data_IF_593441732380
#
_entry.id   IF_593441732380
#
_cell.length_a   1.000
_cell.length_b   1.000
_cell.length_c   1.000
_cell.angle_alpha   90.00
_cell.angle_beta   90.00
_cell.angle_gamma   90.00
#
_symmetry.space_group_name_H-M   'P 1'
#
loop_
_entity.id
_entity.type
_entity.pdbx_description
1 polymer ?
#
# COMPACT_ATOMS: atom_id res chain seq x y z
N UNK A 1 12.73 14.54 -24.60
CA UNK A 1 12.65 14.20 -23.32
C UNK A 1 13.56 14.51 -22.55
N UNK A 2 13.44 15.02 -21.19
CA UNK A 2 14.84 15.13 -20.44
C UNK A 2 15.20 13.88 -19.57
N UNK A 3 16.41 13.66 -19.86
CA UNK A 3 16.87 12.79 -18.83
C UNK A 3 16.72 12.65 -17.29
N UNK A 4 16.88 13.76 -16.86
CA UNK A 4 16.97 13.86 -15.28
C UNK A 4 15.18 13.35 -15.44
N UNK A 5 14.64 14.07 -15.59
CA UNK A 5 12.83 13.72 -15.44
C UNK A 5 12.68 12.05 -15.45
N UNK A 6 13.55 11.63 -16.75
CA UNK A 6 13.61 10.29 -16.36
C UNK A 6 14.32 9.57 -15.48
N UNK A 7 14.88 10.21 -14.80
CA UNK A 7 16.34 9.57 -13.65
C UNK A 7 14.74 9.75 -12.30
N UNK A 8 14.19 10.86 -12.58
CA UNK A 8 12.98 11.28 -11.30
C UNK A 8 12.30 10.29 -11.31
N UNK A 9 11.83 9.77 -12.28
CA UNK A 9 10.32 8.66 -12.84
C UNK A 9 10.50 7.57 -12.17
N UNK A 10 12.47 6.98 -12.62
CA UNK A 10 12.83 5.79 -11.95
C UNK A 10 12.75 5.91 -10.53
N UNK A 11 13.37 7.21 -9.84
CA UNK A 11 13.75 6.90 -8.13
C UNK A 11 12.23 7.04 -7.74
N UNK A 12 11.10 7.70 -8.31
CA UNK A 12 9.71 7.59 -8.01
C UNK A 12 9.19 6.11 -7.73
N UNK A 13 9.71 5.33 -8.85
CA UNK A 13 8.71 3.69 -9.47
C UNK A 13 9.98 2.92 -8.52
N UNK A 14 11.18 3.23 -8.12
CA UNK A 14 11.77 2.40 -7.17
C UNK A 14 10.95 2.77 -5.76
N UNK A 15 11.00 4.16 -5.19
CA UNK A 15 10.02 4.29 -4.09
C UNK A 15 8.84 3.49 -3.40
N UNK A 16 8.21 3.58 -4.79
CA UNK A 16 6.55 2.94 -4.67
C UNK A 16 6.96 1.55 -4.51
N UNK A 17 7.58 1.11 -5.39
CA UNK A 17 8.06 -0.41 -5.73
C UNK A 17 8.29 -1.05 -4.48
N UNK A 18 9.38 0.29 -3.77
CA UNK A 18 9.36 -0.87 -1.99
C UNK A 18 8.81 -0.17 -1.36
N UNK A 19 8.35 0.58 -1.24
CA UNK A 19 7.37 1.11 0.17
C UNK A 19 6.09 0.89 0.59
N UNK A 20 5.33 0.35 -0.81
CA UNK A 20 3.92 -0.08 -0.78
C UNK A 20 3.38 -0.92 -0.21
N UNK A 21 4.73 -2.46 -0.21
CA UNK A 21 4.46 -3.90 0.60
C UNK A 21 4.75 -3.73 2.08
N UNK A 22 5.98 -2.49 2.68
CA UNK A 22 6.21 -2.92 3.44
C UNK A 22 5.51 -1.70 4.51
N UNK A 23 5.04 -2.21 5.64
CA UNK A 23 3.56 -1.36 5.98
C UNK A 23 4.59 -0.65 6.81
N UNK A 24 5.36 0.62 5.98
CA UNK A 24 6.16 1.86 6.30
C UNK A 24 5.78 3.37 5.52
N UNK A 25 4.60 3.27 4.85
CA UNK A 25 3.80 4.16 4.34
C UNK A 25 4.66 4.85 3.03
N UNK A 26 4.15 4.25 2.08
CA UNK A 26 4.28 4.98 0.70
C UNK A 26 4.34 6.37 0.60
N UNK A 27 2.83 6.52 0.90
CA UNK A 27 2.66 7.99 0.89
C UNK A 27 3.46 8.92 1.87
N UNK A 28 4.02 8.77 2.98
CA UNK A 28 4.91 9.28 3.65
C UNK A 28 6.60 9.96 2.76
N UNK A 29 6.98 8.46 2.07
CA UNK A 29 8.09 8.90 1.31
C UNK A 29 7.54 9.28 0.07
N UNK A 30 6.69 9.51 -0.49
CA UNK A 30 6.60 9.91 -1.96
C UNK A 30 6.33 11.28 -1.57
N UNK A 31 5.77 12.17 -1.13
CA UNK A 31 5.91 12.96 -0.18
C UNK A 31 6.91 14.23 0.20
N UNK A 32 7.99 13.53 1.14
CA UNK A 32 9.70 13.81 1.08
C UNK A 32 10.54 13.42 -0.10
N UNK A 33 9.91 12.40 -1.11
CA UNK A 33 10.90 12.28 -2.49
C UNK A 33 10.84 13.79 -3.25
N UNK A 34 8.96 13.93 -3.45
CA UNK A 34 8.64 14.79 -4.61
C UNK A 34 9.21 16.19 -4.14
N UNK A 35 9.10 16.28 -2.64
CA UNK A 35 9.72 17.76 -2.06
C UNK A 35 11.16 18.17 -2.60
N UNK A 36 12.21 17.14 -2.43
CA UNK A 36 13.68 16.82 -3.05
C UNK A 36 13.66 16.76 -4.91
N UNK A 37 12.70 16.26 -5.45
CA UNK A 37 12.68 15.48 -6.48
C UNK A 37 12.12 16.90 -7.53
N UNK A 38 10.71 17.06 -7.33
CA UNK A 38 9.95 18.11 -7.94
C UNK A 38 9.56 17.72 -9.73
N UNK A 39 9.07 16.39 -9.78
CA UNK A 39 8.74 16.18 -11.09
C UNK A 39 8.27 17.00 -11.69
N UNK A 40 8.76 17.93 -12.74
CA UNK A 40 8.55 18.89 -13.63
C UNK A 40 7.45 18.66 -14.93
N UNK A 41 5.53 18.38 -13.86
CA UNK A 41 4.72 18.42 -14.53
C UNK A 41 3.54 18.70 -14.46
N UNK A 42 2.68 19.00 -14.80
CA UNK A 42 1.43 19.71 -14.39
C UNK A 42 1.17 18.85 -12.74
N UNK A 43 0.87 19.44 -12.10
CA UNK A 43 -0.01 19.26 -10.67
C UNK A 43 -1.35 17.78 -10.73
N UNK A 44 -1.81 18.17 -11.82
CA UNK A 44 -3.04 17.02 -11.88
C UNK A 44 -2.17 16.01 -12.60
N UNK A 45 -1.47 16.33 -13.33
CA UNK A 45 -0.41 14.74 -13.49
C UNK A 45 0.26 13.50 -12.91
N UNK A 46 1.13 14.97 -12.32
CA UNK A 46 1.87 14.29 -10.99
C UNK A 46 0.62 13.45 -9.84
N UNK A 47 -0.42 13.98 -9.60
CA UNK A 47 -1.38 13.26 -8.69
C UNK A 47 -1.87 11.93 -9.14
N UNK A 48 -2.11 11.91 -10.64
CA UNK A 48 -2.73 10.85 -11.35
C UNK A 48 -1.29 9.87 -11.31
N UNK A 49 -0.10 10.41 -12.04
CA UNK A 49 0.76 9.53 -11.76
C UNK A 49 1.40 8.65 -10.40
N UNK A 50 1.33 9.47 -9.74
CA UNK A 50 1.73 8.54 -8.10
C UNK A 50 0.66 7.64 -7.60
N UNK A 51 -0.55 7.75 -8.03
CA UNK A 51 -1.59 6.43 -7.97
C UNK A 51 -1.51 5.85 -9.14
N UNK A 52 -1.36 6.21 -10.56
CA UNK A 52 -1.08 4.98 -11.80
C UNK A 52 0.01 4.14 -11.27
N UNK A 53 1.29 4.64 -10.91
CA UNK A 53 2.25 3.64 -11.04
C UNK A 53 2.10 2.42 -10.14
N UNK A 54 1.23 2.74 -8.87
CA UNK A 54 0.81 1.51 -8.20
C UNK A 54 0.90 0.19 -8.75
N UNK A 55 -0.12 0.31 -9.93
CA UNK A 55 -0.49 -0.78 -11.03
C UNK A 55 0.69 -1.29 -11.11
N UNK A 56 2.08 -0.85 -11.41
CA UNK A 56 2.89 -1.95 -12.06
C UNK A 56 3.30 -2.65 -10.11
N UNK A 57 2.89 -1.71 -9.65
CA UNK A 57 3.47 -2.95 -8.06
C UNK A 57 2.41 -3.74 -8.05
N UNK A 58 0.81 -3.83 -7.98
CA UNK A 58 0.25 -4.66 -8.00
C UNK A 58 0.26 -5.74 -8.73
N UNK A 59 0.97 -5.45 -10.26
CA UNK A 59 1.03 -6.73 -10.70
C UNK A 59 2.14 -7.75 -10.37
N UNK A 60 2.91 -7.39 -9.60
CA UNK A 60 4.22 -8.07 -9.33
C UNK A 60 3.22 -9.16 -8.33
N UNK A 61 2.28 -8.96 -7.36
CA UNK A 61 1.61 -9.53 -6.58
C UNK A 61 0.96 -10.55 -7.58
N UNK A 62 0.12 -10.33 -8.52
CA UNK A 62 -0.76 -11.17 -9.57
C UNK A 62 0.64 -12.04 -10.09
N UNK A 63 1.69 -11.65 -10.28
CA UNK A 63 2.96 -12.87 -10.56
C UNK A 63 3.41 -13.97 -10.10
N UNK A 64 3.55 -12.95 -8.78
CA UNK A 64 4.29 -14.04 -7.67
C UNK A 64 3.18 -14.89 -6.94
N UNK A 65 2.03 -14.47 -6.80
CA UNK A 65 0.49 -15.31 -6.84
C UNK A 65 -0.13 -15.84 -7.45
N UNK A 66 0.05 -15.81 -8.29
CA UNK A 66 -0.68 -16.07 -9.98
C UNK A 66 -1.79 -17.66 -9.23
N UNK A 67 -0.81 -18.61 -9.09
CA UNK A 67 -1.57 -19.90 -9.13
C UNK A 67 -2.18 -19.74 -7.82
N UNK A 68 -1.84 -18.95 -6.71
CA UNK A 68 -2.76 -18.92 -5.46
C UNK A 68 -4.12 -18.27 -5.86
N UNK A 69 -3.93 -17.08 -6.97
CA UNK A 69 -5.17 -16.49 -7.51
C UNK A 69 -5.57 -16.43 -8.51
N UNK A 70 -5.89 -17.45 -9.67
CA UNK A 70 -6.33 -17.89 -10.43
C UNK A 70 -6.99 -18.98 -9.99
N UNK A 71 -8.22 -18.68 -10.18
CA UNK A 71 -9.38 -19.84 -9.97
C UNK A 71 -10.08 -20.69 -11.01
N UNK A 72 -9.08 -20.59 -12.19
CA UNK A 72 -9.25 -20.69 -13.77
C UNK A 72 -8.44 -22.18 -13.83
N UNK A 73 -7.34 -22.08 -12.78
CA UNK A 73 -5.75 -23.12 -13.01
C UNK A 73 -6.67 -24.40 -13.20
N UNK A 74 -6.25 -25.18 -14.77
CA UNK A 74 -6.22 -26.75 -14.75
C UNK A 74 -5.17 -27.24 -14.06
N UNK A 75 -4.21 -26.61 -13.41
CA UNK A 75 -3.75 -27.78 -12.54
C UNK A 75 -4.07 -28.00 -11.28
N UNK A 76 -5.05 -27.10 -11.05
CA UNK A 76 -5.66 -27.54 -9.73
C UNK A 76 -6.45 -28.53 -9.38
N UNK A 77 -6.89 -29.17 -8.45
CA UNK A 77 -8.46 -29.65 -7.93
C UNK A 77 -9.36 -29.08 -7.68
N UNK A 78 -10.63 -29.27 -8.54
CA UNK A 78 -11.73 -28.26 -8.51
C UNK A 78 -11.85 -27.53 -7.16
N UNK A 79 -11.59 -28.59 -6.06
CA UNK A 79 -12.05 -28.08 -4.74
C UNK A 79 -10.91 -27.09 -4.58
N UNK A 80 -10.01 -26.99 -4.96
CA UNK A 80 -8.90 -25.75 -4.80
C UNK A 80 -8.68 -24.62 -5.56
N UNK A 81 -9.67 -24.91 -7.09
CA UNK A 81 -10.75 -23.21 -7.51
C UNK A 81 -11.32 -22.76 -6.97
N UNK A 82 -12.51 -23.93 -6.20
CA UNK A 82 -13.86 -23.27 -5.34
C UNK A 82 -13.05 -22.88 -4.14
N UNK A 83 -11.87 -22.87 -3.35
CA UNK A 83 -11.36 -22.20 -2.59
C UNK A 83 -10.58 -20.71 -2.80
N UNK A 84 -10.20 -20.96 -4.27
CA UNK A 84 -9.58 -19.79 -4.84
C UNK A 84 -10.60 -18.78 -4.85
N UNK A 85 -11.87 -19.00 -5.32
CA UNK A 85 -13.18 -18.22 -5.60
C UNK A 85 -13.56 -17.64 -4.44
N UNK A 86 -13.61 -18.22 -2.93
CA UNK A 86 -14.16 -17.74 -2.06
C UNK A 86 -13.19 -17.21 -1.42
N UNK A 87 -11.94 -17.00 -1.69
CA UNK A 87 -10.27 -16.16 -1.43
C UNK A 87 -10.90 -14.90 -1.99
N UNK A 88 -11.15 -15.14 -3.28
CA UNK A 88 -11.74 -13.55 -3.92
C UNK A 88 -13.03 -13.10 -3.36
N UNK A 89 -14.00 -13.66 -2.97
CA UNK A 89 -15.18 -12.96 -2.62
C UNK A 89 -14.90 -12.82 -1.15
N UNK A 90 -14.33 -13.25 -0.52
CA UNK A 90 -13.85 -12.22 0.91
C UNK A 90 -12.93 -11.28 0.84
N UNK A 91 -11.49 -11.15 -0.44
CA UNK A 91 -11.08 -9.89 -0.62
C UNK A 91 -12.16 -8.66 -1.31
N UNK A 92 -13.07 -9.28 -2.45
CA UNK A 92 -14.27 -8.37 -2.36
C UNK A 92 -15.17 -8.01 -1.34
N UNK A 93 -15.53 -8.75 -0.70
CA UNK A 93 -16.28 -8.15 0.84
C UNK A 93 -14.99 -7.35 1.52
N UNK A 94 -13.95 -7.58 1.58
CA UNK A 94 -13.16 -6.49 2.73
C UNK A 94 -12.89 -5.31 1.70
N UNK A 95 -13.38 -4.57 0.76
CA UNK A 95 -12.55 -4.08 -0.40
C UNK A 95 -14.14 -2.88 0.35
N UNK A 96 -15.36 -3.53 0.33
CA UNK A 96 -16.74 -2.48 0.16
C UNK A 96 -16.17 -1.32 0.84
N UNK A 97 -16.34 -1.67 2.05
CA UNK A 97 -16.07 -0.55 3.41
C UNK A 97 -15.00 1.19 2.67
N UNK A 98 -14.03 0.65 2.38
CA UNK A 98 -12.79 1.38 1.61
C UNK A 98 -13.67 1.79 0.40
N UNK A 99 -13.83 1.26 -0.51
CA UNK A 99 -14.78 1.96 -1.55
C UNK A 99 -15.38 2.60 -1.40
N UNK A 100 -17.29 2.62 -0.70
CA UNK A 100 -18.38 3.15 -0.32
C UNK A 100 -17.61 4.55 0.14
N UNK A 101 -16.90 4.37 1.58
CA UNK A 101 -16.39 5.40 2.23
C UNK A 101 -15.41 6.33 1.64
N UNK A 102 -14.51 5.66 0.45
CA UNK A 102 -13.38 6.01 0.38
C UNK A 102 -14.24 7.54 -0.69
N UNK A 103 -14.99 7.14 -1.67
CA UNK A 103 -15.69 7.32 -2.81
C UNK A 103 -16.66 8.94 -2.19
N UNK A 104 -17.12 8.79 -0.64
CA UNK A 104 -17.73 9.60 -0.40
C UNK A 104 -17.01 10.75 0.47
N UNK A 105 -16.01 10.31 0.65
CA UNK A 105 -15.33 11.53 1.56
C UNK A 105 -13.71 12.12 0.94
N UNK A 106 -13.28 11.69 -0.08
CA UNK A 106 -11.95 11.81 -0.95
C UNK A 106 -12.08 13.06 -1.17
N UNK A 107 -12.54 13.79 -1.72
CA UNK A 107 -12.40 15.03 -1.63
C UNK A 107 -12.14 16.01 -0.16
N UNK A 108 -12.53 15.75 0.97
CA UNK A 108 -12.89 16.33 1.83
C UNK A 108 -11.50 15.68 2.47
N UNK A 109 -10.87 14.15 2.34
CA UNK A 109 -9.95 13.83 2.93
C UNK A 109 -8.47 14.87 2.76
N UNK A 110 -8.87 14.92 0.71
CA UNK A 110 -7.16 15.58 0.57
C UNK A 110 -7.58 17.25 1.07
N UNK A 111 -8.59 17.68 1.26
CA UNK A 111 -8.69 19.09 1.88
C UNK A 111 -8.10 19.35 2.72
N UNK A 112 -8.47 18.59 3.94
CA UNK A 112 -8.09 18.96 5.27
C UNK A 112 -7.04 17.94 5.93
N UNK A 113 -6.68 17.04 5.33
CA UNK A 113 -5.99 15.78 5.40
C UNK A 113 -4.27 15.22 5.14
N UNK A 114 -4.54 15.69 3.76
CA UNK A 114 -3.31 15.91 3.05
C UNK A 114 -2.08 17.06 3.52
N UNK A 115 -1.86 16.99 4.58
CA UNK A 115 -0.93 18.01 4.94
C UNK A 115 0.37 16.77 5.70
N UNK A 116 1.23 17.52 5.65
CA UNK A 116 3.22 16.81 6.17
C UNK A 116 2.70 16.54 7.88
N UNK A 117 1.84 17.44 8.75
CA UNK A 117 1.56 17.32 10.05
C UNK A 117 0.83 16.08 10.05
N UNK A 118 0.15 15.77 9.46
CA UNK A 118 -0.95 14.02 9.75
C UNK A 118 -0.11 13.28 9.58
N UNK A 119 0.82 13.50 8.27
CA UNK A 119 1.33 12.50 7.84
C UNK A 119 2.32 12.06 8.88
N UNK A 120 3.49 13.25 9.23
CA UNK A 120 4.00 12.35 10.38
C UNK A 120 2.92 11.86 11.71
N UNK A 121 2.31 12.18 11.90
CA UNK A 121 1.10 12.08 13.48
C UNK A 121 0.95 10.58 13.00
N UNK A 122 0.46 10.21 11.91
CA UNK A 122 0.26 9.29 11.73
C UNK A 122 1.63 8.03 11.42
N UNK A 123 2.39 8.39 10.96
CA UNK A 123 3.63 7.71 11.02
C UNK A 123 4.12 7.36 12.20
N UNK A 124 4.31 8.18 13.38
CA UNK A 124 4.49 8.05 14.55
C UNK A 124 3.33 6.78 15.26
N UNK A 125 2.33 7.44 15.12
CA UNK A 125 0.65 6.54 15.99
C UNK A 125 1.00 5.29 15.19
N UNK A 126 1.09 4.62 14.16
CA UNK A 126 1.36 3.59 13.70
C UNK A 126 2.30 2.63 14.00
N UNK A 127 3.48 3.67 13.87
CA UNK A 127 4.72 3.11 14.35
C UNK A 127 4.64 2.20 15.68
N UNK A 128 3.78 3.24 16.80
CA UNK A 128 3.52 2.94 17.72
C UNK A 128 2.93 1.43 17.82
N UNK A 129 1.62 1.44 17.22
CA UNK A 129 1.03 0.48 17.51
C UNK A 129 1.42 -1.12 17.01
N UNK A 130 2.56 -0.95 15.76
CA UNK A 130 3.06 -1.93 15.77
C UNK A 130 3.86 -2.38 16.70
N UNK A 131 4.61 -1.53 17.29
CA UNK A 131 5.47 -2.14 18.57
C UNK A 131 4.46 -2.76 19.75
N UNK A 132 3.76 -2.19 19.56
CA UNK A 132 2.40 -2.65 21.22
C UNK A 132 2.05 -4.00 20.66
N UNK A 133 1.17 -3.91 19.29
CA UNK A 133 0.85 -4.81 19.14
C UNK A 133 1.32 -6.29 18.75
N UNK A 134 3.18 -6.35 18.45
CA UNK A 134 3.87 -7.33 18.33
C UNK A 134 4.51 -8.07 19.75
N UNK A 135 4.66 -6.94 21.22
CA UNK A 135 4.57 -6.93 22.17
C UNK A 135 3.64 -7.93 22.49
N UNK A 136 2.16 -7.54 22.24
CA UNK A 136 0.92 -8.32 22.97
C UNK A 136 0.63 -9.47 22.26
N UNK A 137 1.66 -9.88 20.93
CA UNK A 137 1.44 -10.95 20.38
C UNK A 137 2.64 -12.11 20.52
N UNK A 138 3.77 -11.38 21.19
CA UNK A 138 5.38 -12.35 21.51
C UNK A 138 4.88 -13.40 22.10
N UNK A 139 3.56 -13.37 22.97
CA UNK A 139 3.76 -15.06 23.34
C UNK A 139 1.86 -15.82 23.04
N UNK A 140 1.57 -15.19 21.62
CA UNK A 140 0.12 -15.40 21.46
C UNK A 140 0.14 -16.85 20.25
N UNK A 141 0.11 -17.59 20.62
CA UNK A 141 -0.48 -18.50 19.34
C UNK A 141 -1.50 -18.12 18.19
N UNK A 142 -1.67 -17.90 16.94
CA UNK A 142 -2.44 -17.18 16.21
C UNK A 142 -3.76 -18.34 15.78
N UNK A 143 -4.84 -18.39 15.56
CA UNK A 143 -5.50 -18.87 15.33
C UNK A 143 -5.57 -19.31 13.91
N UNK A 144 -5.28 -17.93 13.20
CA UNK A 144 -5.44 -18.00 11.72
C UNK A 144 -4.29 -18.05 10.76
N UNK A 145 -3.67 -19.18 10.67
CA UNK A 145 -1.79 -19.57 9.80
C UNK A 145 -2.18 -19.14 8.46
N UNK A 146 -3.18 -19.61 7.92
CA UNK A 146 -3.08 -19.28 6.31
C UNK A 146 -4.15 -18.23 5.84
N UNK A 147 -4.05 -17.61 4.81
CA UNK A 147 -4.88 -16.89 4.52
C UNK A 147 -6.35 -17.20 3.65
N UNK A 148 -6.11 -18.78 3.47
CA UNK A 148 -7.40 -19.42 3.00
C UNK A 148 -7.88 -19.52 4.54
N UNK A 149 -7.63 -19.25 5.58
CA UNK A 149 -8.81 -19.71 6.78
C UNK A 149 -9.18 -19.20 7.18
N UNK A 150 -8.52 -17.62 6.35
CA UNK A 150 -9.29 -15.90 7.45
C UNK A 150 -10.88 -16.36 7.10
N UNK A 151 -11.95 -16.15 8.12
CA UNK A 151 -13.58 -16.01 7.96
C UNK A 151 -13.76 -14.69 6.92
N UNK A 152 -15.18 -15.11 6.49
CA UNK A 152 -15.92 -13.50 6.15
C UNK A 152 -16.00 -12.71 7.44
N UNK A 153 -16.02 -12.76 8.36
CA UNK A 153 -16.02 -11.80 9.46
C UNK A 153 -14.27 -11.42 9.78
N UNK A 154 -13.88 -11.95 9.85
CA UNK A 154 -12.25 -11.39 9.75
C UNK A 154 -11.89 -10.75 8.67
N UNK A 155 -12.26 -11.15 7.65
CA UNK A 155 -12.13 -10.20 5.92
C UNK A 155 -12.53 -9.00 6.29
N UNK A 156 -14.02 -8.78 7.00
CA UNK A 156 -15.00 -7.83 6.97
C UNK A 156 -14.35 -6.84 7.86
N UNK A 157 -13.65 -7.47 9.08
CA UNK A 157 -13.48 -6.51 10.09
C UNK A 157 -11.47 -5.77 8.93
N UNK A 158 -10.85 -6.57 8.54
CA UNK A 158 -9.53 -6.30 8.12
C UNK A 158 -9.96 -5.22 7.27
N UNK A 159 -11.35 -5.22 6.50
CA UNK A 159 -11.45 -4.27 5.21
C UNK A 159 -12.10 -2.44 6.14
N UNK A 160 -12.70 -3.03 7.22
CA UNK A 160 -13.28 -1.59 8.08
C UNK A 160 -11.27 -0.93 8.67
N UNK A 161 -10.61 -2.12 9.17
CA UNK A 161 -9.17 -1.48 9.52
C UNK A 161 -8.83 -0.94 8.36
N UNK A 162 -8.98 -0.93 7.06
CA UNK A 162 -8.50 -0.21 5.76
C UNK A 162 -9.05 1.00 5.76
N UNK A 163 -10.29 1.45 6.04
CA UNK A 163 -10.63 2.88 6.38
C UNK A 163 -9.60 3.73 7.02
N UNK A 164 -9.06 3.18 7.86
CA UNK A 164 -7.93 3.85 8.06
C UNK A 164 -6.76 4.35 7.13
N UNK A 165 -6.75 3.49 6.24
CA UNK A 165 -5.60 4.02 5.35
C UNK A 165 -5.79 5.06 4.34
N UNK A 166 -7.55 5.64 4.68
CA UNK A 166 -7.77 6.65 3.89
C UNK A 166 -7.23 8.40 4.61
N UNK A 167 -6.91 8.27 5.82
CA UNK A 167 -5.94 8.98 6.33
C UNK A 167 -4.37 9.02 6.29
N UNK A 168 -4.13 10.34 5.37
CA UNK A 168 -2.32 10.23 4.52
C UNK A 168 -1.29 9.77 5.76
N UNK A 169 -0.46 9.12 5.50
CA UNK A 169 0.70 8.55 6.40
C UNK A 169 0.32 7.11 6.53
N UNK A 170 -1.26 6.85 6.92
CA UNK A 170 -1.57 5.30 7.65
C UNK A 170 -0.59 4.02 7.15
N UNK A 171 -0.73 4.08 5.53
CA UNK A 171 -0.21 2.83 4.91
C UNK A 171 -1.39 2.02 5.39
N UNK A 172 -1.93 1.65 3.66
CA UNK A 172 -2.70 0.54 3.24
C UNK A 172 -2.13 -0.86 4.28
N UNK A 173 -1.27 -1.19 4.03
CA UNK A 173 -0.74 -2.31 4.29
C UNK A 173 -0.65 -2.34 5.77
N UNK A 174 -0.13 -1.01 6.18
CA UNK A 174 0.30 -1.20 7.49
C UNK A 174 -1.45 -1.15 8.53
N UNK A 175 -2.17 -0.39 8.00
CA UNK A 175 -3.95 -0.72 8.59
C UNK A 175 -4.20 -1.97 8.63
N UNK A 176 -4.12 -2.84 7.73
CA UNK A 176 -4.57 -3.97 7.15
C UNK A 176 -4.06 -5.57 7.82
N UNK A 177 -2.50 -5.09 7.92
CA UNK A 177 -1.29 -5.81 8.59
C UNK A 177 -1.68 -6.06 10.36
N UNK A 178 -2.05 -4.54 11.09
CA UNK A 178 -1.92 -4.22 11.80
C UNK A 178 -3.64 -4.98 12.42
N UNK A 179 -4.58 -4.48 11.63
CA UNK A 179 -5.83 -5.54 12.02
C UNK A 179 -6.26 -6.84 11.87
N UNK A 180 -5.29 -6.84 10.66
CA UNK A 180 -5.09 -9.05 10.54
C UNK A 180 -4.87 -9.59 11.97
N UNK A 181 -3.81 -9.16 12.08
CA UNK A 181 -2.99 -9.18 13.47
C UNK A 181 -3.74 -9.09 14.93
N UNK A 182 -4.24 -8.40 15.33
CA UNK A 182 -5.47 -7.78 16.48
C UNK A 182 -6.43 -9.03 16.16
N UNK A 183 -7.09 -9.19 14.82
CA UNK A 183 -7.93 -10.38 15.13
C UNK A 183 -7.07 -11.80 15.33
N UNK A 184 -6.33 -11.69 15.18
CA UNK A 184 -5.65 -13.23 15.42
C UNK A 184 -4.77 -14.08 14.35
N UNK A 185 -4.53 -13.31 12.82
CA UNK A 185 -3.80 -13.54 12.22
C UNK A 185 -2.47 -13.39 12.38
N UNK A 186 -1.75 -14.66 12.20
CA UNK A 186 -0.21 -14.90 12.06
C UNK A 186 0.04 -13.77 10.92
N UNK A 187 1.30 -13.16 11.04
CA UNK A 187 2.24 -12.12 10.59
C UNK A 187 2.20 -12.73 9.04
N UNK A 188 2.47 -13.53 8.04
CA UNK A 188 2.17 -14.39 6.65
C UNK A 188 0.64 -14.43 6.64
N UNK A 189 -0.18 -15.00 6.91
CA UNK A 189 -1.54 -14.43 6.87
C UNK A 189 -2.10 -13.23 6.61
N UNK A 190 -1.61 -12.05 7.58
CA UNK A 190 -1.86 -10.54 7.63
C UNK A 190 -1.37 -10.01 6.14
N UNK A 191 0.26 -10.21 5.99
CA UNK A 191 0.44 -9.96 5.14
C UNK A 191 0.06 -10.55 3.23
N UNK A 192 0.12 -11.82 3.28
CA UNK A 192 -0.50 -11.72 2.01
C UNK A 192 -2.04 -11.53 1.80
N UNK A 193 -2.92 -11.26 2.96
CA UNK A 193 -4.06 -10.81 2.76
C UNK A 193 -4.42 -9.60 2.34
N UNK A 194 -3.38 -8.76 2.99
CA UNK A 194 -3.33 -7.10 2.97
C UNK A 194 -2.77 -7.17 1.02
N UNK A 195 -1.67 -7.95 0.53
CA UNK A 195 -1.00 -7.91 -0.64
C UNK A 195 -2.28 -7.93 -1.62
N UNK A 196 -3.62 -9.26 -1.36
CA UNK A 196 -4.42 -9.43 -2.00
C UNK A 196 -5.68 -8.42 -1.88
N UNK A 197 -5.62 -7.74 -1.00
CA UNK A 197 -6.84 -7.12 -0.64
C UNK A 197 -6.23 -5.45 -1.58
N UNK A 198 -4.98 -5.32 -1.80
CA UNK A 198 -4.68 -4.01 -2.74
C UNK A 198 -4.71 -4.19 -4.17
N UNK A 199 -5.21 -5.44 -4.65
CA UNK A 199 -5.67 -6.28 -5.95
C UNK A 199 -6.29 -5.09 -6.66
N UNK A 200 -8.09 -5.38 -6.18
CA UNK A 200 -9.41 -4.53 -6.35
C UNK A 200 -9.26 -3.12 -5.91
N UNK A 201 -8.37 -2.44 -4.63
CA UNK A 201 -7.86 -0.97 -4.46
C UNK A 201 -7.33 -0.71 -5.23
N UNK A 202 -6.02 -0.82 -5.63
CA UNK A 202 -5.39 -0.04 -6.46
C UNK A 202 -5.66 -0.35 -7.88
N UNK A 203 -6.45 -1.10 -8.20
CA UNK A 203 -6.97 -1.25 -9.69
C UNK A 203 -8.45 0.00 -9.80
N UNK A 204 -9.26 0.15 -9.00
CA UNK A 204 -10.02 1.14 -8.07
C UNK A 204 -10.02 2.72 -8.29
N UNK A 205 -8.57 2.93 -7.34
CA UNK A 205 -7.48 4.25 -7.59
C UNK A 205 -7.57 4.60 -8.64
N UNK A 206 -6.91 3.81 -8.95
CA UNK A 206 -5.96 3.88 -10.41
C UNK A 206 -6.74 4.49 -11.37
N UNK A 207 -7.91 3.84 -11.74
CA UNK A 207 -9.23 3.92 -12.71
C UNK A 207 -9.71 5.13 -12.31
N UNK A 208 -10.05 5.27 -11.03
CA UNK A 208 -10.68 6.60 -10.82
C UNK A 208 -9.61 8.03 -11.02
N UNK A 209 -8.38 7.64 -10.57
CA UNK A 209 -7.68 9.09 -11.17
C UNK A 209 -7.41 9.21 -12.47
N UNK A 210 -7.58 8.55 -13.61
CA UNK A 210 -7.09 8.20 -14.77
C UNK A 210 -8.57 8.74 -15.01
N UNK A 211 -9.97 8.57 -15.01
CA UNK A 211 -11.12 8.95 -15.59
C UNK A 211 -11.05 10.40 -14.95
N UNK A 212 -10.47 10.93 -13.87
CA UNK A 212 -10.76 12.02 -13.36
C UNK A 212 -9.91 13.22 -14.05
N UNK A 213 -8.79 12.13 -14.54
CA UNK A 213 -7.33 13.09 -15.52
C UNK A 213 -8.01 13.32 -16.89
N UNK A 214 -8.74 12.57 -17.18
CA UNK A 214 -9.17 12.23 -18.60
C UNK A 214 -7.91 11.06 -19.52
N UNK A 215 -8.21 11.34 -20.98
CA UNK A 215 -7.32 10.48 -21.77
C UNK A 215 -6.32 11.47 -22.77
N UNK A 216 -6.59 12.65 -22.34
CA UNK A 216 -5.26 13.42 -23.32
C UNK A 216 -3.95 13.35 -22.75
N UNK A 217 -3.18 12.86 -23.02
CA UNK A 217 -2.35 12.07 -22.45
C UNK A 217 -1.39 12.94 -23.36
N UNK A 218 0.46 13.10 -23.28
CA UNK A 218 1.20 13.43 -23.80
C UNK A 218 2.27 12.18 -24.56
N UNK A 219 3.01 12.15 -25.79
CA UNK A 219 3.54 11.39 -25.56
C UNK A 219 4.34 10.82 -24.53
N UNK A 220 5.11 12.05 -24.24
CA UNK A 220 6.12 11.54 -22.58
C UNK A 220 5.41 11.23 -21.50
N UNK A 221 4.48 11.89 -21.48
CA UNK A 221 3.52 11.34 -20.15
C UNK A 221 3.08 9.76 -20.27
N UNK A 222 2.78 9.02 -21.33
CA UNK A 222 2.54 7.87 -21.21
C UNK A 222 3.81 7.41 -21.04
N UNK A 223 5.26 7.19 -21.78
CA UNK A 223 5.96 6.95 -21.43
C UNK A 223 6.75 6.83 -19.80
N UNK A 224 6.32 8.23 -18.90
CA UNK A 224 6.58 8.65 -17.59
C UNK A 224 5.59 7.39 -17.12
N UNK A 225 4.65 6.65 -17.07
CA UNK A 225 3.90 5.95 -16.38
C UNK A 225 4.11 5.20 -16.77
N UNK A 226 4.66 4.27 -18.33
CA UNK A 226 5.21 3.37 -18.52
C UNK A 226 6.37 2.64 -17.80
N UNK A 227 7.17 3.71 -17.70
CA UNK A 227 8.53 3.37 -17.16
C UNK A 227 8.48 3.17 -15.98
N UNK A 228 7.64 4.21 -14.97
CA UNK A 228 7.27 4.45 -13.76
C UNK A 228 6.52 2.89 -13.05
N UNK A 229 5.46 2.25 -13.70
CA UNK A 229 5.16 1.11 -13.77
C UNK A 229 5.81 0.08 -13.53
N UNK A 230 6.34 -0.43 -14.43
CA UNK A 230 7.61 -1.10 -14.73
C UNK A 230 8.97 -1.56 -13.83
N UNK A 231 9.36 0.21 -13.30
CA UNK A 231 10.31 -0.30 -12.34
C UNK A 231 9.84 -0.24 -10.68
N UNK A 232 8.47 0.01 -10.85
CA UNK A 232 7.79 -0.47 -9.46
C UNK A 232 7.18 -1.52 -9.62
N UNK A 233 7.29 -2.43 -10.10
CA UNK A 233 6.82 -3.96 -10.97
C UNK A 233 8.01 -4.52 -10.28
N UNK A 234 8.98 -4.29 -10.86
CA UNK A 234 10.39 -5.07 -10.56
C UNK A 234 11.00 -4.58 -9.80
N UNK A 235 10.80 -3.15 -8.87
CA UNK A 235 11.16 -3.25 -7.23
C UNK A 235 10.39 -4.06 -6.07
N UNK A 236 8.77 -4.15 -6.37
CA UNK A 236 7.77 -4.60 -6.00
C UNK A 236 8.11 -5.89 -5.82
N UNK A 237 8.46 -6.67 -7.02
CA UNK A 237 8.91 -8.43 -6.73
C UNK A 237 9.88 -9.00 -5.60
N UNK A 238 10.67 -8.00 -5.77
CA UNK A 238 12.05 -7.99 -4.83
C UNK A 238 11.41 -7.64 -3.24
N UNK A 239 10.99 -6.19 -2.95
CA UNK A 239 9.73 -6.00 -1.77
C UNK A 239 9.37 -6.67 -1.27
N UNK A 240 8.03 -7.76 -2.22
CA UNK A 240 7.31 -8.76 -1.24
C UNK A 240 8.12 -9.55 -1.04
N UNK A 241 8.90 -10.68 -1.77
CA UNK A 241 9.68 -11.43 -1.56
C UNK A 241 10.93 -11.51 -0.14
N UNK A 242 11.62 -9.76 -0.17
CA UNK A 242 12.28 -9.89 1.17
C UNK A 242 11.17 -9.64 2.39
N UNK A 243 10.31 -9.02 2.44
CA UNK A 243 9.28 -8.68 3.83
C UNK A 243 8.66 -10.26 3.72
N UNK A 244 8.62 -11.44 3.07
CA UNK A 244 7.80 -12.52 3.31
C UNK A 244 8.71 -13.46 3.59
N UNK A 245 10.04 -13.25 3.07
CA UNK A 245 11.55 -13.90 3.63
C UNK A 245 11.43 -13.64 5.11
N UNK A 246 11.52 -12.32 5.53
CA UNK A 246 12.07 -11.27 6.66
C UNK A 246 10.87 -11.55 7.78
N UNK A 247 9.73 -11.88 7.40
CA UNK A 247 8.48 -11.95 9.04
C UNK A 247 8.61 -13.33 9.11
N UNK A 248 9.09 -14.61 8.65
CA UNK A 248 9.30 -15.77 8.50
C UNK A 248 10.11 -16.18 10.27
N UNK A 249 11.29 -15.16 9.83
CA UNK A 249 11.99 -15.25 11.83
C UNK A 249 12.15 -14.10 12.28
N UNK A 250 11.50 -13.07 11.80
CA UNK A 250 11.59 -11.37 12.84
C UNK A 250 10.34 -10.80 12.85
N UNK A 251 9.84 -10.10 13.49
CA UNK A 251 8.59 -9.44 14.01
C UNK A 251 8.85 -8.18 12.98
N UNK A 252 7.29 -7.22 13.18
CA UNK A 252 6.86 -6.18 12.89
C UNK A 252 8.02 -4.86 13.42
N UNK A 253 8.23 -5.19 14.83
CA UNK A 253 9.04 -4.38 15.39
C UNK A 253 10.03 -3.03 14.64
N UNK A 254 10.39 -3.42 13.48
CA UNK A 254 11.84 -3.05 13.06
C UNK A 254 10.90 -1.78 11.86
N UNK A 255 9.91 -2.06 11.54
CA UNK A 255 9.07 -0.95 10.96
C UNK A 255 8.09 -0.23 11.93
N UNK A 256 7.96 -0.51 13.14
CA UNK A 256 7.69 0.18 14.15
C UNK A 256 8.74 1.73 14.16
N UNK A 257 10.00 0.84 14.72
CA UNK A 257 11.17 2.02 14.79
C UNK A 257 11.04 3.15 13.62
N UNK A 258 10.92 2.14 12.19
CA UNK A 258 11.58 3.04 11.17
C UNK A 258 10.27 4.25 11.14
N UNK A 259 9.14 3.93 11.00
CA UNK A 259 7.90 5.01 10.87
C UNK A 259 7.98 5.77 11.82
N UNK A 260 8.84 5.82 13.33
CA UNK A 260 8.63 6.57 13.86
C UNK A 260 10.05 7.65 13.78
N UNK A 261 10.65 7.17 13.26
CA UNK A 261 11.75 8.26 12.80
C UNK A 261 11.42 8.52 11.74
N UNK A 262 10.56 8.16 10.54
CA UNK A 262 10.75 8.90 9.31
C UNK A 262 9.59 9.86 9.86
N UNK A 263 8.71 9.86 10.59
CA UNK A 263 7.83 10.54 11.27
C UNK A 263 8.52 11.65 11.90
N UNK A 264 9.11 11.37 12.58
CA UNK A 264 9.72 12.31 13.65
C UNK A 264 10.62 13.35 12.24
N UNK A 265 11.44 12.89 11.42
CA UNK A 265 11.69 13.92 10.33
C UNK A 265 11.18 14.48 9.46
N UNK A 266 10.14 13.77 9.41
CA UNK A 266 8.83 14.67 8.43
C UNK A 266 8.32 15.57 9.27
N UNK A 267 8.09 15.59 10.57
CA UNK A 267 7.30 16.81 11.31
C UNK A 267 8.61 17.97 11.52
N UNK A 268 9.91 17.20 12.19
CA UNK A 268 11.12 18.08 11.88
C UNK A 268 11.08 19.37 10.66
N UNK A 269 11.09 18.54 9.68
CA UNK A 269 11.25 18.95 7.95
C UNK A 269 10.28 20.61 7.84
N UNK A 270 9.14 20.05 8.28
CA UNK A 270 7.56 21.09 8.11
C UNK A 270 7.64 21.75 9.30
N UNK A 271 8.46 21.83 10.68
CA UNK A 271 8.63 22.63 11.69
C UNK A 271 9.54 23.49 10.54
N UNK A 272 10.34 23.35 10.43
CA UNK A 272 11.78 24.08 9.77
C UNK A 272 11.21 24.75 8.64
N UNK A 273 10.86 24.10 7.99
CA UNK A 273 9.60 25.09 6.44
C UNK A 273 8.92 26.15 6.96
N UNK A 274 8.10 25.94 7.92
CA UNK A 274 7.06 26.50 8.40
C UNK A 274 7.39 28.03 9.24
N UNK A 275 9.04 28.06 9.40
CA UNK A 275 9.98 28.87 10.50
C UNK A 275 10.47 29.95 9.26
N UNK A 276 11.15 29.45 8.28
CA UNK A 276 12.03 29.70 7.43
C UNK A 276 11.24 30.19 6.03
N UNK A 277 10.18 29.68 6.05
CA UNK A 277 9.33 30.18 4.57
C UNK A 277 8.55 31.42 5.19
#
# INVERSE_FOLDING_TARGET
>A
MNIIEILKVIVLGIVEGFTEWLPISSTGHMILVDEIIHLNQPTAFKNMFLVVIQLGAILAVLVLYFDKLNPFSTRKKPAQNQATLILWSKIILACIPAAVIGLLVDDILDEYLMNGYVVAATLILYGVLFIIIENRNQYRSFEVQKVGDISYQTALWIGLFQLLALIPGTSRSGATILGAMILGCSRAASAEFSFFLGIPVMFGASLLKVVKYGLNFTGPQIFYLVLGMVVAFVVSVYSIKFLMGYIRQHDFKFFGYYRIVLGAVVFVYFIITAILG
#
